data_IF_032671252776
#
_entry.id   IF_032671252776
#
_cell.length_a   1.000
_cell.length_b   1.000
_cell.length_c   1.000
_cell.angle_alpha   90.00
_cell.angle_beta   90.00
_cell.angle_gamma   90.00
#
_symmetry.space_group_name_H-M   'P 1'
#
loop_
_entity.id
_entity.type
_entity.pdbx_description
1 polymer ?
#
# COMPACT_ATOMS: atom_id res chain seq x y z
N UNK A 1 -2.11 12.32 -25.80
CA UNK A 1 -1.58 12.01 -24.62
C UNK A 1 -2.39 12.03 -23.47
N UNK A 2 -3.19 10.61 -23.58
CA UNK A 2 -4.21 10.55 -22.31
C UNK A 2 -3.50 11.13 -20.85
N UNK A 3 -4.40 11.74 -19.59
CA UNK A 3 -4.29 11.74 -18.81
C UNK A 3 -5.14 11.35 -17.32
N UNK A 4 -5.05 11.03 -16.32
CA UNK A 4 -5.67 11.01 -15.26
C UNK A 4 -5.94 12.16 -14.30
N UNK A 5 -6.29 12.50 -13.70
CA UNK A 5 -6.85 13.64 -12.54
C UNK A 5 -7.52 12.65 -11.63
N UNK A 6 -6.88 12.71 -10.57
CA UNK A 6 -7.39 12.17 -8.88
C UNK A 6 -7.00 13.52 -7.80
N UNK A 7 -8.20 13.45 -6.80
CA UNK A 7 -7.94 14.26 -5.40
C UNK A 7 -7.04 13.69 -4.72
N UNK A 8 -6.14 14.45 -4.14
CA UNK A 8 -4.90 14.06 -3.48
C UNK A 8 -5.85 14.06 -1.90
N UNK A 9 -5.59 12.37 -1.60
CA UNK A 9 -5.34 12.14 -0.21
C UNK A 9 -4.23 12.25 1.18
N UNK A 10 -4.54 13.26 1.64
CA UNK A 10 -3.84 13.55 2.81
C UNK A 10 -3.78 12.25 3.93
N UNK A 11 -3.43 11.20 3.66
CA UNK A 11 -3.12 10.02 4.85
C UNK A 11 -1.72 9.52 4.80
N UNK A 12 -2.67 7.93 5.18
CA UNK A 12 -1.18 6.64 5.47
C UNK A 12 -1.34 6.25 4.09
N UNK A 13 0.10 5.03 3.92
CA UNK A 13 -0.19 4.12 2.26
C UNK A 13 0.04 3.13 2.68
N UNK A 14 -0.69 2.16 2.77
CA UNK A 14 -0.45 0.68 3.62
C UNK A 14 -0.70 -0.39 2.04
N UNK A 15 0.03 -1.38 2.05
CA UNK A 15 0.23 -2.49 1.33
C UNK A 15 0.44 -3.31 1.51
N UNK A 16 -1.01 -4.38 1.20
CA UNK A 16 -1.27 -5.67 1.49
C UNK A 16 -0.78 -6.51 0.44
N UNK A 17 0.09 -7.39 0.94
CA UNK A 17 0.78 -8.18 -0.90
C UNK A 17 0.26 -9.86 -0.40
N UNK A 18 -0.37 -10.03 -1.33
CA UNK A 18 -0.39 -11.31 -1.57
C UNK A 18 0.32 -12.21 -2.35
N UNK A 19 0.01 -13.28 -2.01
CA UNK A 19 1.02 -14.67 -2.75
C UNK A 19 0.07 -15.94 -3.34
N UNK A 20 0.33 -16.49 -4.52
CA UNK A 20 -0.20 -17.47 -4.60
C UNK A 20 -1.27 -17.78 -5.20
N UNK A 21 -1.79 -18.25 -6.20
CA UNK A 21 -2.49 -18.39 -7.53
C UNK A 21 -4.18 -19.27 -7.76
N UNK A 22 -3.96 -20.18 -6.34
CA UNK A 22 -5.18 -20.98 -6.05
C UNK A 22 -5.66 -20.38 -4.63
N UNK A 23 -4.56 -20.63 -3.55
CA UNK A 23 -5.14 -20.45 -2.55
C UNK A 23 -3.60 -19.11 -2.20
N UNK A 24 -4.56 -18.27 -1.84
CA UNK A 24 -4.31 -16.35 -1.69
C UNK A 24 -3.89 -16.36 -0.57
N UNK A 25 -2.66 -16.47 -0.12
CA UNK A 25 -2.00 -16.10 1.80
C UNK A 25 -2.12 -14.26 0.93
N UNK A 26 -2.23 -14.03 2.49
CA UNK A 26 -2.41 -12.62 2.61
C UNK A 26 -0.85 -12.45 3.57
N UNK A 27 -0.27 -11.63 3.54
CA UNK A 27 0.56 -11.27 3.82
C UNK A 27 0.98 -10.49 4.89
N UNK A 28 1.40 -9.69 5.94
CA UNK A 28 1.37 -9.03 6.93
C UNK A 28 1.77 -7.34 6.00
N UNK A 29 0.60 -6.96 6.36
CA UNK A 29 0.55 -5.26 6.05
C UNK A 29 1.31 -4.31 6.09
N UNK A 30 2.23 -3.40 4.95
CA UNK A 30 2.77 -2.89 5.61
C UNK A 30 2.51 -1.41 5.62
N UNK A 31 3.30 -0.37 5.81
CA UNK A 31 3.05 0.81 5.88
C UNK A 31 3.99 1.89 5.58
N UNK A 32 4.17 2.70 4.59
CA UNK A 32 5.00 3.71 4.25
C UNK A 32 4.57 4.84 5.18
N UNK A 33 5.90 4.68 6.31
CA UNK A 33 6.02 5.97 7.05
C UNK A 33 6.58 7.16 6.73
N UNK A 34 5.64 8.30 6.12
CA UNK A 34 6.00 9.85 5.94
C UNK A 34 6.40 10.37 7.24
N UNK A 35 6.56 10.25 8.50
CA UNK A 35 6.39 11.32 9.24
C UNK A 35 5.66 12.39 9.18
N UNK A 36 6.83 13.48 8.87
CA UNK A 36 6.40 14.97 9.36
C UNK A 36 6.62 15.96 7.94
N UNK A 37 6.63 14.78 6.56
CA UNK A 37 6.81 15.28 5.36
C UNK A 37 5.63 16.62 4.82
N UNK A 38 5.93 17.31 4.14
CA UNK A 38 4.99 18.20 3.95
C UNK A 38 3.91 17.61 2.78
N UNK A 39 4.31 17.26 2.44
CA UNK A 39 4.06 15.95 0.86
C UNK A 39 4.15 14.27 0.83
N UNK A 40 2.87 13.74 1.68
CA UNK A 40 3.12 12.43 1.98
C UNK A 40 2.76 11.73 0.75
N UNK A 41 3.76 11.34 -0.33
CA UNK A 41 4.22 11.09 -1.61
C UNK A 41 5.53 9.95 -1.83
N UNK A 42 5.11 8.94 -2.21
CA UNK A 42 6.25 7.80 -2.32
C UNK A 42 6.65 8.19 -3.82
N UNK A 43 7.26 9.46 -4.35
CA UNK A 43 7.91 10.24 -5.49
C UNK A 43 9.21 9.21 -6.30
N UNK A 44 9.59 9.30 -7.10
CA UNK A 44 10.41 8.46 -7.65
C UNK A 44 11.62 8.42 -6.87
N UNK A 45 12.13 9.77 -6.55
CA UNK A 45 13.52 10.01 -5.43
C UNK A 45 12.99 9.40 -4.00
N UNK A 46 12.08 9.54 -3.59
CA UNK A 46 11.88 8.45 -2.01
C UNK A 46 12.02 7.04 -2.48
N UNK A 47 11.75 6.35 -3.34
CA UNK A 47 11.90 4.85 -4.37
C UNK A 47 12.71 4.57 -4.14
N UNK A 48 13.73 5.61 -4.75
CA UNK A 48 15.02 4.61 -4.74
C UNK A 48 16.27 5.13 -4.60
N UNK A 49 16.05 6.78 -3.77
CA UNK A 49 17.21 7.25 -3.66
C UNK A 49 17.42 6.85 -2.18
N UNK A 50 18.25 6.07 -1.79
CA UNK A 50 18.24 5.95 -0.07
C UNK A 50 18.14 6.83 0.78
N UNK A 51 18.88 8.28 0.86
CA UNK A 51 19.00 9.15 1.30
C UNK A 51 17.60 9.77 1.79
N UNK A 52 17.24 9.46 0.66
CA UNK A 52 14.89 10.32 0.68
C UNK A 52 14.19 9.53 1.14
N UNK A 53 14.60 8.00 0.97
CA UNK A 53 13.51 7.02 1.29
C UNK A 53 12.96 6.95 2.59
N UNK A 54 11.70 6.94 2.83
CA UNK A 54 10.83 6.72 3.80
C UNK A 54 10.84 5.21 4.41
N UNK A 55 10.99 4.91 5.84
CA UNK A 55 10.86 3.92 6.46
C UNK A 55 9.58 2.95 5.98
N UNK A 56 9.50 1.70 6.49
CA UNK A 56 8.69 0.71 6.30
C UNK A 56 8.27 0.53 7.51
N UNK A 57 7.20 0.35 8.07
CA UNK A 57 6.97 -0.32 9.42
C UNK A 57 5.76 -1.55 8.77
N UNK A 58 6.28 -2.93 9.44
CA UNK A 58 6.01 -3.70 9.04
C UNK A 58 5.83 -5.00 10.37
N UNK A 59 4.65 -5.31 11.21
CA UNK A 59 3.47 -4.98 10.29
C UNK A 59 2.87 -3.49 10.68
N UNK A 60 1.84 -3.22 9.86
CA UNK A 60 1.27 -1.90 10.02
C UNK A 60 0.45 -1.97 11.60
N UNK A 61 0.45 -0.73 12.14
CA UNK A 61 -0.24 -0.67 12.93
C UNK A 61 -1.64 0.42 13.06
N UNK A 62 -2.74 -0.86 12.59
CA UNK A 62 -3.97 -0.92 11.83
C UNK A 62 -4.79 -1.37 13.35
N UNK A 63 -6.06 -0.85 13.26
CA UNK A 63 -7.12 -1.49 13.93
C UNK A 63 -7.36 -2.78 12.97
N UNK A 64 -7.88 -3.73 14.12
CA UNK A 64 -8.03 -4.77 13.31
C UNK A 64 -9.44 -4.85 12.60
N UNK A 65 -10.42 -4.11 12.64
CA UNK A 65 -11.61 -4.13 11.64
C UNK A 65 -11.07 -3.75 10.48
N UNK A 66 -10.07 -2.65 10.79
CA UNK A 66 -9.12 -1.70 8.92
C UNK A 66 -8.12 -2.99 8.50
N UNK A 67 -7.73 -3.70 9.26
CA UNK A 67 -7.08 -4.84 8.34
C UNK A 67 -7.71 -5.56 7.72
N UNK A 68 -8.63 -6.38 8.36
CA UNK A 68 -9.73 -7.24 7.53
C UNK A 68 -10.31 -6.36 6.43
N UNK A 69 -10.86 -5.33 6.89
CA UNK A 69 -11.27 -4.57 5.31
C UNK A 69 -10.14 -4.40 4.02
N UNK A 70 -9.11 -3.65 4.42
CA UNK A 70 -8.00 -3.84 3.64
C UNK A 70 -7.62 -5.12 2.93
N UNK A 71 -7.77 -6.27 3.45
CA UNK A 71 -7.52 -7.79 3.19
C UNK A 71 -8.21 -8.21 2.22
N UNK A 72 -9.84 -7.66 2.26
CA UNK A 72 -10.76 -8.36 1.45
C UNK A 72 -10.55 -7.53 0.61
N UNK A 73 -10.13 -6.63 0.96
CA UNK A 73 -10.65 -5.67 -0.50
C UNK A 73 -9.45 -5.66 -1.48
N UNK A 74 -7.98 -6.24 -0.92
CA UNK A 74 -7.13 -6.91 -1.99
C UNK A 74 -7.45 -8.25 -2.54
N UNK A 75 -8.15 -8.71 -2.03
CA UNK A 75 -8.21 -10.37 -2.37
C UNK A 75 -9.56 -10.16 -3.62
N UNK A 76 -10.43 -9.22 -3.30
CA UNK A 76 -11.45 -9.00 -4.10
C UNK A 76 -10.68 -8.43 -5.42
N UNK A 77 -9.64 -7.50 -5.28
CA UNK A 77 -9.52 -7.06 -6.47
C UNK A 77 -8.40 -8.00 -7.25
N UNK A 78 -7.46 -8.48 -6.67
CA UNK A 78 -6.43 -9.76 -7.08
C UNK A 78 -7.71 -10.74 -7.92
N UNK A 79 -8.73 -11.13 -7.30
CA UNK A 79 -9.71 -11.69 -8.67
C UNK A 79 -9.76 -11.70 -9.41
N UNK A 80 -10.29 -9.81 -9.32
CA UNK A 80 -11.33 -9.81 -10.63
C UNK A 80 -10.48 -9.04 -11.63
N UNK A 81 -9.11 -8.28 -11.57
CA UNK A 81 -7.60 -8.47 -12.17
C UNK A 81 -7.13 -10.11 -12.76
N UNK A 82 -8.12 -10.93 -12.18
CA UNK A 82 -7.44 -12.19 -12.85
C UNK A 82 -5.97 -12.36 -12.71
N UNK A 83 -5.36 -12.02 -11.37
CA UNK A 83 -4.35 -12.36 -11.29
C UNK A 83 -3.85 -13.64 -11.02
N UNK A 84 -2.18 -14.02 -11.20
CA UNK A 84 -1.61 -15.43 -10.70
C UNK A 84 -0.72 -15.59 -9.91
#
# INVERSE_FOLDING_TARGET
QDALVEEYIDGREIHVALLGNREIEVLPLAEIDFGERETRLLTWEAKYLAAVQPPTICPAQVESSLATLLQDIAVATFRACQCR
#
